data_IF_397023966676
#
_entry.id   IF_397023966676
#
_cell.length_a   1.000
_cell.length_b   1.000
_cell.length_c   1.000
_cell.angle_alpha   90.00
_cell.angle_beta   90.00
_cell.angle_gamma   90.00
#
_symmetry.space_group_name_H-M   'P 1'
#
loop_
_entity.id
_entity.type
_entity.pdbx_description
1 polymer ?
#
# COMPACT_ATOMS: atom_id res chain seq x y z
N UNK A 1 -18.82 -1.95 -24.98
CA UNK A 1 -17.80 -2.33 -23.48
C UNK A 1 -18.12 -0.68 -22.73
N UNK A 2 -17.31 0.45 -23.50
CA UNK A 2 -17.06 1.60 -22.85
C UNK A 2 -18.41 2.09 -22.86
N UNK A 3 -19.16 2.33 -23.95
CA UNK A 3 -20.70 2.96 -23.61
C UNK A 3 -21.48 2.75 -22.83
N UNK A 4 -21.83 0.96 -22.60
CA UNK A 4 -22.30 0.07 -21.49
C UNK A 4 -21.67 0.77 -20.25
N UNK A 5 -20.93 1.10 -19.99
CA UNK A 5 -20.13 1.42 -18.58
C UNK A 5 -20.82 2.89 -18.66
N UNK A 6 -20.75 3.72 -19.63
CA UNK A 6 -21.19 5.21 -19.74
C UNK A 6 -23.03 5.00 -19.58
N UNK A 7 -23.35 4.47 -19.86
CA UNK A 7 -24.74 4.45 -19.68
C UNK A 7 -25.38 3.78 -18.36
N UNK A 8 -24.97 3.12 -17.45
CA UNK A 8 -24.50 2.55 -16.61
C UNK A 8 -24.75 4.17 -15.44
N UNK A 9 -23.41 4.78 -15.64
CA UNK A 9 -23.48 6.00 -14.71
C UNK A 9 -24.67 7.23 -14.56
N UNK A 10 -25.41 6.91 -16.11
CA UNK A 10 -26.90 7.77 -16.29
C UNK A 10 -28.26 6.78 -15.26
N UNK A 11 -27.82 5.65 -15.88
CA UNK A 11 -29.14 5.05 -15.39
C UNK A 11 -28.98 3.97 -13.87
N UNK A 12 -27.81 3.87 -13.47
CA UNK A 12 -27.43 3.41 -12.08
C UNK A 12 -26.55 3.87 -11.60
N UNK A 13 -26.43 5.16 -11.15
CA UNK A 13 -25.28 5.60 -11.07
C UNK A 13 -24.50 5.11 -9.67
N UNK A 14 -24.88 4.66 -8.60
CA UNK A 14 -24.47 3.93 -7.04
C UNK A 14 -23.66 2.55 -7.75
N UNK A 15 -24.65 1.88 -8.49
CA UNK A 15 -23.99 0.36 -9.31
C UNK A 15 -22.73 0.70 -10.26
N UNK A 16 -22.79 1.67 -10.85
CA UNK A 16 -21.57 1.89 -11.44
C UNK A 16 -20.24 3.01 -10.39
N UNK A 17 -20.65 2.97 -9.62
CA UNK A 17 -19.44 3.62 -8.30
C UNK A 17 -19.26 2.39 -7.77
N UNK A 18 -19.84 1.37 -7.41
CA UNK A 18 -19.49 0.37 -6.41
C UNK A 18 -18.66 -0.43 -7.48
N UNK A 19 -19.08 -0.38 -9.05
CA UNK A 19 -18.06 -1.53 -9.82
C UNK A 19 -16.59 -0.76 -10.05
N UNK A 20 -16.34 0.69 -9.64
CA UNK A 20 -15.47 1.21 -9.53
C UNK A 20 -14.35 1.19 -8.56
N UNK A 21 -15.02 0.78 -7.51
CA UNK A 21 -15.01 0.51 -5.93
C UNK A 21 -14.06 -0.70 -6.21
N UNK A 22 -14.74 -1.98 -6.66
CA UNK A 22 -14.67 -3.24 -7.00
C UNK A 22 -13.31 -3.25 -7.89
N UNK A 23 -13.36 -2.55 -8.89
CA UNK A 23 -11.94 -2.88 -9.90
C UNK A 23 -11.01 -2.01 -8.96
N UNK A 24 -10.85 -0.93 -7.87
CA UNK A 24 -9.43 -0.62 -7.25
C UNK A 24 -9.03 -1.98 -6.30
N UNK A 25 -10.12 -3.11 -5.91
CA UNK A 25 -10.02 -3.95 -5.17
C UNK A 25 -9.04 -5.22 -5.64
N UNK A 26 -9.49 -4.93 -7.38
CA UNK A 26 -8.52 -6.12 -8.53
C UNK A 26 -7.09 -5.08 -8.43
N UNK A 27 -7.13 -3.70 -8.55
CA UNK A 27 -6.04 -3.27 -8.54
C UNK A 27 -4.93 -3.59 -7.39
N UNK A 28 -5.68 -3.62 -5.65
CA UNK A 28 -5.29 -3.88 -4.58
C UNK A 28 -4.65 -5.18 -5.00
N UNK A 29 -5.29 -5.88 -5.46
CA UNK A 29 -4.69 -7.77 -5.16
C UNK A 29 -3.54 -7.73 -6.38
N UNK A 30 -3.55 -7.30 -7.65
CA UNK A 30 -2.51 -7.11 -8.27
C UNK A 30 -1.24 -6.59 -7.46
N UNK A 31 -1.21 -5.46 -7.05
CA UNK A 31 -0.38 -4.40 -6.34
C UNK A 31 0.35 -5.50 -5.43
N UNK A 32 -0.34 -5.74 -4.69
CA UNK A 32 0.23 -6.52 -3.21
C UNK A 32 0.85 -7.94 -4.02
N UNK A 33 0.52 -8.68 -4.76
CA UNK A 33 1.22 -9.36 -5.69
C UNK A 33 2.34 -9.24 -6.02
N UNK A 34 2.25 -8.32 -6.52
CA UNK A 34 3.66 -7.18 -7.03
C UNK A 34 4.45 -7.13 -5.99
N UNK A 35 4.10 -6.71 -4.89
CA UNK A 35 5.07 -6.62 -3.92
C UNK A 35 5.79 -7.61 -3.69
N UNK A 36 4.35 -8.68 -3.35
CA UNK A 36 5.29 -10.13 -2.89
C UNK A 36 6.21 -10.41 -3.82
N UNK A 37 6.20 -10.29 -4.84
CA UNK A 37 7.66 -11.02 -5.95
C UNK A 37 8.32 -9.84 -5.87
N UNK A 38 7.99 -8.88 -5.72
CA UNK A 38 9.26 -7.66 -6.00
C UNK A 38 9.88 -7.63 -4.71
N UNK A 39 9.72 -8.15 -3.05
CA UNK A 39 10.25 -8.24 -1.96
C UNK A 39 10.96 -9.92 -2.19
N UNK A 40 10.53 -10.32 -2.75
CA UNK A 40 10.90 -12.32 -2.96
C UNK A 40 12.38 -11.90 -3.70
N UNK A 41 12.46 -11.19 -5.00
CA UNK A 41 13.22 -10.81 -5.71
C UNK A 41 14.79 -10.62 -5.17
N UNK A 42 13.94 -9.18 -3.87
CA UNK A 42 15.65 -8.57 -3.61
C UNK A 42 15.80 -8.72 -2.14
N UNK A 43 15.06 -10.28 -1.66
CA UNK A 43 14.79 -10.71 -0.22
C UNK A 43 16.51 -10.24 0.55
N UNK A 44 17.53 -10.87 0.03
CA UNK A 44 18.76 -10.65 0.38
C UNK A 44 19.05 -9.66 0.84
N UNK A 45 18.83 -8.65 0.23
CA UNK A 45 19.54 -7.22 -0.17
C UNK A 45 19.01 -6.28 1.23
N UNK A 46 17.08 -6.44 0.91
CA UNK A 46 16.55 -6.32 1.99
C UNK A 46 16.81 -6.10 3.28
N UNK A 47 17.05 -8.19 3.64
CA UNK A 47 17.36 -8.47 4.90
C UNK A 47 18.63 -7.87 5.48
N UNK A 48 19.41 -7.55 4.28
CA UNK A 48 20.66 -7.30 4.76
C UNK A 48 20.44 -5.74 5.51
N UNK A 49 19.85 -4.52 4.60
CA UNK A 49 19.44 -3.64 5.23
C UNK A 49 19.00 -3.69 6.45
N UNK A 50 18.10 -3.89 6.21
CA UNK A 50 16.57 -3.62 7.50
C UNK A 50 16.70 -4.70 8.73
N UNK A 51 17.55 -5.91 8.75
CA UNK A 51 17.78 -6.74 9.81
C UNK A 51 19.46 -7.17 10.11
N UNK A 52 20.59 -6.52 9.08
CA UNK A 52 21.99 -6.77 9.17
C UNK A 52 22.54 -8.48 8.82
N UNK A 53 21.06 -8.91 8.31
CA UNK A 53 21.66 -10.45 7.90
C UNK A 53 20.57 -10.32 6.99
N UNK A 54 21.50 -10.57 6.11
CA UNK A 54 21.05 -11.45 4.61
C UNK A 54 20.56 -12.86 4.32
N UNK A 55 20.88 -13.81 5.49
CA UNK A 55 20.38 -14.89 5.51
C UNK A 55 19.36 -14.98 7.07
N UNK A 56 18.77 -14.24 7.42
CA UNK A 56 17.48 -14.02 8.09
C UNK A 56 16.53 -14.71 7.19
N UNK A 57 16.03 -14.58 6.10
CA UNK A 57 15.05 -15.86 5.34
C UNK A 57 16.05 -16.56 4.23
N UNK A 58 15.88 -17.91 4.30
CA UNK A 58 16.43 -18.59 3.81
C UNK A 58 15.69 -19.19 2.55
N UNK A 59 14.75 -18.62 2.83
CA UNK A 59 13.79 -19.02 1.25
C UNK A 59 12.69 -18.11 1.24
N UNK A 60 11.64 -18.40 0.40
CA UNK A 60 10.33 -17.36 -0.02
C UNK A 60 10.01 -17.09 1.27
N UNK A 61 9.69 -16.06 1.83
CA UNK A 61 8.92 -15.14 2.30
C UNK A 61 7.66 -15.92 3.16
N UNK A 62 7.62 -16.66 3.96
CA UNK A 62 6.27 -17.10 4.93
C UNK A 62 5.14 -15.34 4.52
N UNK A 63 3.95 -15.76 4.38
CA UNK A 63 2.83 -14.68 4.47
C UNK A 63 3.04 -13.34 5.34
N UNK A 64 2.73 -14.25 7.12
CA UNK A 64 2.77 -12.97 8.10
C UNK A 64 4.36 -12.20 7.99
N UNK A 65 5.54 -12.81 7.52
CA UNK A 65 6.65 -12.04 7.36
C UNK A 65 6.83 -10.79 6.48
N UNK A 66 5.71 -11.55 5.43
CA UNK A 66 5.85 -10.40 4.04
C UNK A 66 5.14 -9.65 4.71
N UNK A 67 3.84 -9.92 5.07
CA UNK A 67 3.02 -8.70 5.62
C UNK A 67 3.63 -8.41 6.80
N UNK A 68 4.89 -8.04 7.86
CA UNK A 68 5.74 -7.89 8.76
C UNK A 68 6.33 -6.76 8.01
N UNK A 69 7.20 -7.48 7.00
CA UNK A 69 8.01 -6.79 6.26
C UNK A 69 7.05 -5.64 5.58
N UNK A 70 6.59 -5.92 4.90
CA UNK A 70 5.47 -4.74 4.04
C UNK A 70 5.04 -3.90 4.49
N UNK A 71 4.53 -3.73 5.79
CA UNK A 71 3.83 -2.36 6.35
C UNK A 71 5.39 -1.68 6.96
N UNK A 72 6.60 -1.73 6.76
CA UNK A 72 7.86 -0.76 7.10
C UNK A 72 7.18 0.38 6.64
N UNK A 73 7.37 0.62 4.95
CA UNK A 73 6.88 1.92 4.64
C UNK A 73 5.61 2.99 5.61
N UNK A 74 4.85 2.50 5.85
CA UNK A 74 3.91 2.82 6.65
C UNK A 74 4.40 3.46 8.37
N UNK A 75 5.27 2.64 8.45
CA UNK A 75 5.68 2.71 10.04
C UNK A 75 6.29 3.82 9.90
N UNK A 76 7.31 4.44 9.08
CA UNK A 76 7.94 4.87 8.83
C UNK A 76 7.53 6.38 7.96
N UNK A 77 6.46 6.12 7.94
CA UNK A 77 5.78 7.55 6.47
C UNK A 77 6.21 8.52 6.66
N UNK A 78 6.44 9.20 8.22
CA UNK A 78 7.00 10.54 9.10
C UNK A 78 8.31 10.84 8.46
N UNK A 79 9.28 9.70 9.15
CA UNK A 79 10.88 9.69 8.75
C UNK A 79 10.75 10.05 6.79
N UNK A 80 10.55 9.05 5.99
CA UNK A 80 10.32 9.17 4.03
C UNK A 80 9.83 10.85 4.36
N UNK A 81 8.82 11.36 4.77
CA UNK A 81 8.81 12.66 4.63
C UNK A 81 9.53 13.43 4.74
N UNK A 82 10.46 13.77 6.30
CA UNK A 82 11.38 14.44 6.55
C UNK A 82 12.56 13.92 5.84
N UNK A 83 12.89 13.28 5.02
CA UNK A 83 14.08 12.97 3.93
C UNK A 83 13.31 13.47 2.94
N UNK A 84 12.54 13.37 2.36
CA UNK A 84 12.27 13.81 1.03
C UNK A 84 11.36 15.36 0.75
N UNK A 85 11.50 15.92 2.29
CA UNK A 85 11.13 17.14 2.37
C UNK A 85 11.94 18.38 2.58
N UNK A 86 12.81 17.01 3.40
CA UNK A 86 13.72 18.48 4.45
C UNK A 86 13.49 18.96 5.76
N UNK A 87 12.32 17.89 5.99
CA UNK A 87 11.87 18.54 7.21
C UNK A 87 11.93 17.87 8.38
N UNK A 88 11.34 18.29 9.21
CA UNK A 88 11.56 18.16 11.11
C UNK A 88 10.47 17.82 11.81
N UNK A 89 9.75 16.46 11.27
CA UNK A 89 8.63 16.25 12.40
C UNK A 89 9.13 15.44 13.67
N UNK A 90 9.27 16.38 15.04
CA UNK A 90 9.22 15.35 15.92
C UNK A 90 9.28 14.20 16.20
N UNK A 91 9.94 13.31 15.99
CA UNK A 91 9.87 11.81 16.38
C UNK A 91 8.79 11.60 17.64
N UNK A 92 7.58 11.15 17.17
CA UNK A 92 6.96 10.32 18.28
C UNK A 92 6.85 9.08 18.64
N UNK A 93 8.03 8.13 17.70
CA UNK A 93 7.69 7.07 18.72
C UNK A 93 8.71 6.83 19.77
N UNK A 94 7.82 6.33 20.71
CA UNK A 94 8.07 5.95 21.98
C UNK A 94 8.93 4.61 21.39
N UNK A 95 9.87 3.96 22.47
CA UNK A 95 10.62 2.50 22.57
C UNK A 95 10.43 1.66 22.02
N UNK A 96 8.72 1.19 22.04
CA UNK A 96 7.82 0.75 21.22
C UNK A 96 7.30 0.56 19.61
N UNK A 97 8.67 1.03 18.92
CA UNK A 97 8.79 0.40 17.42
C UNK A 97 7.98 -0.92 16.85
N UNK A 98 7.38 -0.60 15.91
CA UNK A 98 7.01 -2.08 15.08
C UNK A 98 8.06 -2.95 14.53
N UNK A 99 8.82 -2.13 13.70
CA UNK A 99 10.46 -2.63 13.47
C UNK A 99 11.57 -1.82 13.71
N UNK A 100 12.53 -1.64 14.61
CA UNK A 100 13.59 -0.61 14.73
C UNK A 100 14.49 -0.64 13.31
N UNK A 101 14.66 0.76 12.63
CA UNK A 101 15.21 0.78 11.64
C UNK A 101 16.37 2.45 11.67
N UNK A 102 17.65 2.07 11.56
CA UNK A 102 18.29 3.49 11.88
C UNK A 102 18.53 4.36 10.70
N UNK A 103 18.22 5.72 10.88
CA UNK A 103 18.26 6.62 9.59
C UNK A 103 18.96 6.42 8.26
N UNK A 104 20.36 5.96 8.80
CA UNK A 104 20.69 5.36 7.52
C UNK A 104 20.14 4.12 6.75
N UNK A 105 19.97 3.33 7.68
CA UNK A 105 19.22 1.75 6.58
C UNK A 105 17.96 2.90 6.03
N UNK A 106 17.02 2.92 6.73
CA UNK A 106 16.32 3.76 6.17
C UNK A 106 16.14 4.52 4.82
N UNK A 107 17.71 5.56 4.61
CA UNK A 107 17.54 6.02 3.65
C UNK A 107 18.45 5.31 2.33
N UNK A 108 19.35 4.42 3.04
CA UNK A 108 19.71 3.38 2.03
C UNK A 108 18.33 3.04 1.10
N UNK A 109 17.59 2.19 1.76
CA UNK A 109 16.29 1.31 1.42
C UNK A 109 15.78 2.29 0.54
N UNK A 110 15.77 3.35 0.55
CA UNK A 110 14.47 4.45 -0.21
C UNK A 110 15.58 4.46 -1.39
N UNK A 111 16.94 4.69 -1.29
CA UNK A 111 17.65 4.95 -2.56
C UNK A 111 17.81 3.89 -3.19
N UNK A 112 17.91 2.69 -2.66
CA UNK A 112 18.33 1.14 -3.48
C UNK A 112 16.62 0.98 -3.69
N UNK A 113 15.81 0.67 -3.47
CA UNK A 113 14.26 -0.56 -3.79
C UNK A 113 13.15 0.98 -3.08
N UNK A 114 13.43 2.05 -3.93
CA UNK A 114 12.10 3.24 -4.14
C UNK A 114 10.83 1.95 -4.30
N UNK A 115 11.20 1.07 -5.25
CA UNK A 115 9.74 0.73 -5.70
C UNK A 115 8.91 0.08 -4.77
N UNK A 116 9.79 -0.87 -3.71
CA UNK A 116 9.13 -1.36 -2.63
C UNK A 116 8.05 -0.29 -2.06
N UNK A 117 8.75 0.97 -1.53
CA UNK A 117 7.97 2.10 -0.99
C UNK A 117 6.47 2.56 -1.80
N UNK A 118 6.85 2.38 -3.75
CA UNK A 118 6.02 2.64 -4.60
C UNK A 118 4.70 1.81 -4.40
N UNK A 119 5.36 0.52 -4.07
CA UNK A 119 4.00 -0.96 -4.45
C UNK A 119 3.28 -0.87 -3.16
N UNK A 120 4.24 -0.48 -2.02
CA UNK A 120 3.05 -0.71 -0.45
C UNK A 120 2.26 1.24 -0.61
N UNK A 121 2.68 1.96 -1.56
CA UNK A 121 1.86 3.23 -1.35
C UNK A 121 0.84 2.80 -2.21
N UNK A 122 1.15 2.48 -3.42
CA UNK A 122 -0.20 2.07 -4.27
C UNK A 122 -1.13 1.51 -3.71
N UNK A 123 -1.04 -0.12 -2.94
CA UNK A 123 -1.82 -0.77 -2.31
C UNK A 123 -2.23 -0.41 -1.24
N UNK A 124 -2.28 0.72 -0.32
CA UNK A 124 -2.76 1.59 0.32
C UNK A 124 -4.02 1.92 0.12
N UNK A 125 -3.34 3.13 -1.12
CA UNK A 125 -4.50 3.86 -2.32
C UNK A 125 -5.27 3.51 -2.52
N UNK A 126 -5.07 2.43 -3.20
CA UNK A 126 -6.11 1.52 -4.21
C UNK A 126 -7.41 0.71 -2.94
N UNK A 127 -6.84 1.16 -1.59
CA UNK A 127 -7.73 0.11 -0.25
C UNK A 127 -7.96 1.09 -0.11
N UNK A 128 -7.83 2.42 0.13
CA UNK A 128 -8.82 3.38 0.78
C UNK A 128 -9.72 4.23 -0.24
N UNK A 129 -9.24 3.80 -1.32
CA UNK A 129 -10.20 4.22 -2.71
C UNK A 129 -11.57 3.47 -3.07
N UNK A 130 -10.93 2.18 -2.79
CA UNK A 130 -12.16 1.20 -2.83
C UNK A 130 -13.17 1.22 -1.73
N UNK A 131 -12.85 1.15 -0.14
CA UNK A 131 -13.71 1.96 0.90
C UNK A 131 -14.12 2.99 0.28
N UNK A 132 -13.73 3.98 -0.14
CA UNK A 132 -14.71 5.45 -0.48
C UNK A 132 -15.43 4.81 -1.43
N UNK A 133 -15.76 4.39 -2.40
CA UNK A 133 -16.54 4.05 -3.47
C UNK A 133 -17.21 3.32 -3.30
N UNK A 134 -16.84 2.18 -2.68
CA UNK A 134 -17.89 1.00 -2.17
C UNK A 134 -18.72 1.35 -0.86
N UNK A 135 -18.34 2.44 -0.21
CA UNK A 135 -19.56 3.56 0.69
C UNK A 135 -20.27 4.35 -0.19
N UNK A 136 -19.33 5.65 -1.16
CA UNK A 136 -20.64 6.34 -1.68
C UNK A 136 -21.62 5.66 -2.25
N UNK A 137 -21.07 4.59 -3.31
CA UNK A 137 -21.87 3.72 -4.27
C UNK A 137 -23.14 3.30 -3.65
N UNK A 138 -23.09 2.57 -2.23
CA UNK A 138 -24.40 2.15 -1.77
C UNK A 138 -24.51 3.23 -1.03
N UNK A 139 -24.26 4.37 -0.45
CA UNK A 139 -25.53 5.32 -0.05
C UNK A 139 -26.15 5.93 -1.05
N UNK A 140 -25.44 6.05 -2.59
CA UNK A 140 -26.01 6.43 -3.64
C UNK A 140 -27.49 5.80 -3.62
N UNK A 141 -27.24 4.20 -4.02
CA UNK A 141 -28.26 3.45 -3.82
C UNK A 141 -29.29 3.48 -3.62
N UNK A 142 -28.96 4.36 -1.89
CA UNK A 142 -30.04 4.03 -0.79
C UNK A 142 -31.00 5.39 -0.58
N UNK A 143 -30.06 6.52 -0.91
CA UNK A 143 -30.49 7.93 -0.41
C UNK A 143 -30.69 8.19 -1.93
N UNK A 144 -30.81 7.95 -2.77
CA UNK A 144 -31.04 8.40 -4.64
C UNK A 144 -31.60 8.06 -5.38
N UNK A 145 -32.29 6.46 -5.25
CA UNK A 145 -32.94 5.57 -5.83
C UNK A 145 -34.58 6.46 -5.50
N UNK A 146 -35.01 7.00 -6.31
CA UNK A 146 -36.51 7.24 -6.63
C UNK A 146 -37.06 5.65 -6.70
N UNK A 147 -37.97 5.97 -5.66
CA UNK A 147 -39.10 4.94 -6.06
C UNK A 147 -40.18 5.62 -7.52
#
# INVERSE_FOLDING_TARGET
MLEILLSMSKDRPGLFIILVGILFIVVAWVVIISLYIYINIYLKEICKIVYKDEKRFARLMEPFDFFYLSVLPSAYWKEILNIKFNTSFKAFYGNNIYQKIGDYQLKEFLKNYPMFFYLHYLFMLSGILSLIFLFLGYSVDQYFKKN
#
